data_IF_729829082217
#
_entry.id   IF_729829082217
#
_cell.length_a   1.000
_cell.length_b   1.000
_cell.length_c   1.000
_cell.angle_alpha   90.00
_cell.angle_beta   90.00
_cell.angle_gamma   90.00
#
_symmetry.space_group_name_H-M   'P 1'
#
loop_
_entity.id
_entity.type
_entity.pdbx_description
1 polymer ?
#
# COMPACT_ATOMS: atom_id res chain seq x y z
N UNK A 1 2.98 5.05 -38.62
CA UNK A 1 2.61 4.26 -37.25
C UNK A 1 1.02 4.72 -37.04
N UNK A 2 0.47 3.96 -36.69
CA UNK A 2 -1.03 4.56 -36.16
C UNK A 2 -1.06 5.07 -35.29
N UNK A 3 -1.64 5.95 -35.08
CA UNK A 3 -2.12 6.87 -33.78
C UNK A 3 -3.43 6.11 -32.98
N UNK A 4 -4.42 5.35 -34.25
CA UNK A 4 -5.18 4.63 -33.64
C UNK A 4 -4.88 3.40 -32.41
N UNK A 5 -3.70 2.61 -32.67
CA UNK A 5 -3.41 1.50 -32.27
C UNK A 5 -3.07 1.75 -30.75
N UNK A 6 -2.95 3.59 -30.53
CA UNK A 6 -2.85 3.94 -29.19
C UNK A 6 -4.16 4.33 -28.64
N UNK A 7 -4.73 3.41 -27.94
CA UNK A 7 -5.88 2.86 -26.74
C UNK A 7 -5.78 3.78 -25.62
N UNK A 8 -6.09 5.22 -26.32
CA UNK A 8 -6.10 6.46 -25.44
C UNK A 8 -7.13 6.07 -24.18
N UNK A 9 -7.85 5.10 -24.32
CA UNK A 9 -8.79 4.37 -22.94
C UNK A 9 -8.01 3.51 -22.22
N UNK A 10 -6.98 3.32 -22.21
CA UNK A 10 -6.05 2.19 -21.69
C UNK A 10 -5.12 3.26 -20.71
N UNK A 11 -4.17 4.21 -21.94
CA UNK A 11 -3.26 4.63 -20.92
C UNK A 11 -3.47 5.44 -20.87
N UNK A 12 -4.20 6.60 -20.71
CA UNK A 12 -4.97 7.89 -19.76
C UNK A 12 -5.12 7.60 -18.41
N UNK A 13 -6.08 6.43 -18.26
CA UNK A 13 -6.23 5.66 -16.53
C UNK A 13 -4.92 5.62 -16.21
N UNK A 14 -3.81 4.75 -16.87
CA UNK A 14 -2.60 4.76 -16.57
C UNK A 14 -1.76 5.26 -16.19
N UNK A 15 -1.79 6.50 -16.85
CA UNK A 15 -0.34 7.51 -16.57
C UNK A 15 -1.33 8.67 -15.65
N UNK A 16 -2.83 9.04 -15.28
CA UNK A 16 -3.04 9.30 -13.90
C UNK A 16 -3.09 8.61 -12.95
N UNK A 17 -3.04 7.33 -12.81
CA UNK A 17 -2.82 6.50 -11.94
C UNK A 17 -1.01 6.46 -11.71
N UNK A 18 -0.65 6.55 -12.46
CA UNK A 18 0.65 6.56 -12.31
C UNK A 18 1.14 8.06 -11.81
N UNK A 19 1.22 9.03 -12.49
CA UNK A 19 0.95 11.14 -11.32
C UNK A 19 0.17 10.69 -10.23
N UNK A 20 -0.73 10.05 -9.89
CA UNK A 20 -1.33 10.42 -8.47
C UNK A 20 -0.45 8.89 -7.70
N UNK A 21 -0.06 8.19 -7.72
CA UNK A 21 0.72 7.47 -7.02
C UNK A 21 2.56 7.85 -6.53
N UNK A 22 2.85 8.33 -8.01
CA UNK A 22 3.82 9.19 -7.74
C UNK A 22 4.22 10.48 -6.79
N UNK A 23 3.08 10.87 -7.09
CA UNK A 23 2.88 12.54 -6.10
C UNK A 23 2.72 12.66 -4.71
N UNK A 24 2.55 11.24 -4.07
CA UNK A 24 2.80 10.98 -2.69
C UNK A 24 4.00 10.04 -2.95
N UNK A 25 4.41 8.89 -3.15
CA UNK A 25 5.36 7.79 -2.87
C UNK A 25 6.59 8.84 -3.48
N UNK A 26 6.95 9.34 -4.32
CA UNK A 26 8.43 9.87 -4.23
C UNK A 26 8.67 10.98 -2.95
N UNK A 27 7.73 11.65 -2.79
CA UNK A 27 8.10 12.81 -1.60
C UNK A 27 8.08 11.99 -0.45
N UNK A 28 7.42 10.75 0.16
CA UNK A 28 7.34 9.97 0.58
C UNK A 28 9.00 9.01 1.34
N UNK A 29 9.14 8.42 -0.22
CA UNK A 29 10.27 7.33 -0.14
C UNK A 29 11.37 8.10 0.06
N UNK A 30 11.37 9.92 -0.26
CA UNK A 30 12.60 10.34 -0.03
C UNK A 30 12.74 10.55 1.56
N UNK A 31 11.77 10.19 2.41
CA UNK A 31 11.97 10.16 3.11
C UNK A 31 12.02 8.82 4.35
N UNK A 32 11.52 7.81 3.45
CA UNK A 32 12.04 6.55 3.50
C UNK A 32 13.48 6.32 3.66
N UNK A 33 14.18 6.41 2.50
CA UNK A 33 15.82 6.84 2.54
C UNK A 33 16.32 7.19 3.24
N UNK A 34 16.03 8.58 3.61
CA UNK A 34 16.94 9.66 4.87
C UNK A 34 16.76 8.83 6.22
N UNK A 35 15.62 7.67 6.31
CA UNK A 35 15.73 7.07 7.79
C UNK A 35 16.17 5.80 7.59
N UNK A 36 16.75 5.36 6.01
CA UNK A 36 17.29 3.73 6.11
C UNK A 36 16.40 2.95 6.47
N UNK A 37 14.99 2.79 5.99
CA UNK A 37 14.10 2.00 6.46
C UNK A 37 13.48 1.43 4.64
N UNK A 38 14.00 1.31 4.09
CA UNK A 38 14.11 1.08 2.46
C UNK A 38 13.17 0.22 2.16
N UNK A 39 12.76 -1.32 2.81
CA UNK A 39 11.89 -2.42 2.56
C UNK A 39 10.64 -2.18 3.24
N UNK A 40 10.22 -0.39 3.79
CA UNK A 40 9.25 -0.11 4.57
C UNK A 40 7.86 -0.52 3.73
N UNK A 41 7.91 0.43 2.41
CA UNK A 41 6.85 0.18 1.44
C UNK A 41 6.25 -1.23 1.60
N UNK A 42 7.22 -1.90 1.16
CA UNK A 42 6.85 -3.41 0.76
C UNK A 42 6.27 -4.06 1.75
N UNK A 43 6.99 -4.05 2.83
CA UNK A 43 6.25 -4.58 4.31
C UNK A 43 4.66 -4.21 5.05
N UNK A 44 4.57 -2.63 4.63
CA UNK A 44 3.52 -2.43 4.92
C UNK A 44 2.21 -3.01 3.69
N UNK A 45 2.61 -3.18 2.73
CA UNK A 45 1.58 -3.52 1.47
C UNK A 45 1.33 -4.50 1.93
N UNK A 46 1.97 -5.66 2.36
CA UNK A 46 2.08 -7.10 2.61
C UNK A 46 1.04 -7.28 3.67
N UNK A 47 1.75 -6.46 4.19
CA UNK A 47 0.39 -6.14 5.70
C UNK A 47 -1.01 -6.20 5.60
N UNK A 48 -1.23 -4.95 4.33
CA UNK A 48 -2.47 -4.27 3.77
C UNK A 48 -3.06 -5.88 3.07
N UNK A 49 -2.57 -6.57 2.33
CA UNK A 49 -2.64 -7.59 1.83
C UNK A 49 -3.16 -8.81 2.63
N UNK A 50 -2.30 -9.36 3.31
CA UNK A 50 -3.14 -10.07 4.59
C UNK A 50 -4.34 -9.57 5.28
N UNK A 51 -4.13 -8.47 5.38
CA UNK A 51 -5.45 -8.02 5.73
C UNK A 51 -6.67 -8.18 4.48
N UNK A 52 -6.27 -8.16 3.90
CA UNK A 52 -7.59 -8.16 2.74
C UNK A 52 -8.02 -9.94 2.57
N UNK A 53 -6.96 -10.55 2.53
CA UNK A 53 -7.14 -12.03 2.80
C UNK A 53 -7.37 -12.70 4.00
N UNK A 54 -7.51 -11.64 4.68
CA UNK A 54 -8.02 -12.44 6.43
C UNK A 54 -9.95 -12.17 6.29
N UNK A 55 -10.00 -10.59 5.46
CA UNK A 55 -11.18 -10.06 5.40
C UNK A 55 -12.09 -11.10 4.33
N UNK A 56 -11.54 -11.72 3.54
CA UNK A 56 -12.19 -12.49 2.42
C UNK A 56 -12.05 -13.89 3.00
N UNK A 57 -11.75 -14.38 4.23
CA UNK A 57 -11.93 -15.84 4.71
C UNK A 57 -12.65 -15.69 5.90
N UNK A 58 -13.36 -14.12 6.16
CA UNK A 58 -14.34 -14.34 6.87
C UNK A 58 -15.70 -13.61 5.86
N UNK A 59 -15.56 -14.13 4.99
CA UNK A 59 -17.01 -14.42 4.02
C UNK A 59 -16.97 -12.51 3.40
N UNK A 60 -16.33 -11.84 3.62
CA UNK A 60 -16.25 -10.30 3.14
C UNK A 60 -16.04 -10.22 1.60
N UNK A 61 -17.47 -9.57 1.49
CA UNK A 61 -16.98 -9.14 -0.57
C UNK A 61 -16.03 -8.97 -1.12
N UNK A 62 -15.13 -9.32 -1.69
CA UNK A 62 -13.99 -8.64 -2.34
C UNK A 62 -13.67 -7.64 -2.89
N UNK A 63 -14.68 -7.14 -3.21
CA UNK A 63 -14.61 -4.92 -3.97
C UNK A 63 -15.77 -4.89 -2.77
N UNK A 64 -16.10 -4.92 -1.38
CA UNK A 64 -17.04 -4.58 -0.59
C UNK A 64 -15.56 -3.43 0.17
N UNK A 65 -16.51 -2.37 0.84
CA UNK A 65 -16.27 -1.27 1.93
C UNK A 65 -14.88 -2.10 3.35
N UNK A 66 -16.14 -3.57 3.29
CA UNK A 66 -15.34 -4.15 4.50
C UNK A 66 -13.90 -4.70 4.21
N UNK A 67 -13.76 -5.25 3.26
CA UNK A 67 -12.40 -5.41 3.04
C UNK A 67 -11.49 -4.34 2.82
N UNK A 68 -11.56 -2.79 2.26
CA UNK A 68 -10.68 -1.96 2.03
C UNK A 68 -10.42 -1.44 3.60
N UNK A 69 -11.63 -1.27 4.56
CA UNK A 69 -11.58 -1.11 5.72
C UNK A 69 -10.52 -2.09 6.81
N UNK A 70 -10.68 -3.57 6.14
CA UNK A 70 -9.28 -4.39 6.70
C UNK A 70 -8.59 -4.33 6.33
N UNK A 71 -7.80 -4.08 4.94
CA UNK A 71 -6.43 -3.67 4.45
C UNK A 71 -6.22 -2.55 5.30
N UNK A 72 -6.61 -1.01 5.41
CA UNK A 72 -6.19 0.14 5.89
C UNK A 72 -6.09 0.34 7.38
N UNK A 73 -6.86 -0.68 8.24
CA UNK A 73 -6.62 -1.18 9.69
C UNK A 73 -5.62 -2.07 9.68
N UNK A 74 -5.50 -3.03 9.13
CA UNK A 74 -4.00 -3.77 9.11
C UNK A 74 -2.67 -3.04 8.95
N UNK A 75 -3.18 -2.72 7.67
CA UNK A 75 -1.59 -1.56 7.12
C UNK A 75 -1.50 -0.66 8.61
N UNK A 76 -2.21 0.04 8.71
CA UNK A 76 -2.11 1.08 9.98
C UNK A 76 -1.72 0.50 11.38
N UNK A 77 -2.55 -0.93 11.86
CA UNK A 77 -1.95 -1.55 12.65
C UNK A 77 -0.07 -1.74 12.47
N UNK A 78 0.34 -2.02 11.46
CA UNK A 78 1.58 -2.51 10.77
C UNK A 78 2.54 -1.73 11.06
N UNK A 79 2.25 -0.03 10.52
CA UNK A 79 2.58 1.20 10.55
C UNK A 79 3.07 1.58 11.98
N UNK A 80 2.08 1.10 13.03
CA UNK A 80 2.08 1.59 14.26
C UNK A 80 2.90 0.31 14.94
N UNK A 81 2.61 -0.23 14.58
CA UNK A 81 4.14 -1.77 15.22
C UNK A 81 5.89 -1.24 14.81
N UNK A 82 5.09 -1.12 13.29
CA UNK A 82 6.81 -0.48 12.95
C UNK A 82 7.30 0.62 13.54
N UNK A 83 5.96 2.01 13.58
CA UNK A 83 6.84 3.11 14.67
C UNK A 83 7.27 2.57 15.91
N UNK A 84 6.91 1.90 16.47
CA UNK A 84 7.00 1.27 17.97
C UNK A 84 8.36 0.38 17.75
N UNK A 85 8.91 -0.34 17.00
CA UNK A 85 9.99 -0.97 17.17
C UNK A 85 10.68 0.16 16.26
N UNK A 86 10.98 1.12 15.73
CA UNK A 86 11.86 1.77 15.13
C UNK A 86 12.04 2.75 16.24
N UNK A 87 11.25 2.75 17.64
CA UNK A 87 11.34 3.50 18.66
C UNK A 87 12.36 2.54 19.90
N UNK A 88 12.47 1.32 19.52
CA UNK A 88 12.75 0.69 20.44
C UNK A 88 14.24 -0.02 19.74
N UNK A 89 14.52 -0.52 18.73
CA UNK A 89 15.53 -1.18 17.84
C UNK A 89 15.53 -0.44 16.27
N UNK A 90 16.40 0.89 17.02
CA UNK A 90 16.71 2.19 15.34
C UNK A 90 17.42 1.38 14.96
N UNK A 91 17.96 0.91 15.44
CA UNK A 91 19.68 0.44 14.83
C UNK A 91 19.78 -1.38 13.98
N UNK A 92 18.52 -1.68 14.11
CA UNK A 92 18.33 -2.75 13.60
C UNK A 92 16.52 -2.80 13.00
N UNK A 93 16.28 -1.74 12.57
CA UNK A 93 14.81 -1.12 12.15
C UNK A 93 14.78 -2.22 10.59
N UNK A 94 15.65 -2.02 9.97
CA UNK A 94 15.04 -2.68 8.56
C UNK A 94 15.88 -4.37 8.40
N UNK A 95 16.02 -5.07 9.87
CA UNK A 95 15.67 -6.20 9.96
C UNK A 95 14.80 -6.42 10.36
N UNK A 96 13.98 -6.04 11.18
CA UNK A 96 12.60 -6.11 11.72
C UNK A 96 11.33 -6.14 10.64
N UNK A 97 12.08 -4.93 10.01
CA UNK A 97 10.78 -4.71 9.12
C UNK A 97 11.09 -5.91 7.96
N UNK A 98 11.90 -6.37 7.92
CA UNK A 98 12.49 -8.09 6.88
C UNK A 98 11.65 -9.32 7.49
N UNK A 99 11.75 -9.29 9.00
CA UNK A 99 10.90 -10.23 9.65
C UNK A 99 9.33 -10.14 9.62
N UNK A 100 9.10 -8.82 9.63
CA UNK A 100 7.53 -8.30 9.52
C UNK A 100 7.28 -8.64 8.13
N UNK A 101 8.09 -8.78 6.73
CA UNK A 101 7.66 -8.85 6.11
C UNK A 101 7.16 -10.11 5.29
N UNK A 102 8.28 -11.33 5.87
CA UNK A 102 8.42 -12.34 5.65
C UNK A 102 7.18 -13.12 6.92
N UNK A 103 7.27 -12.75 7.86
CA UNK A 103 5.86 -13.06 8.29
C UNK A 103 4.23 -12.91 7.64
N UNK A 104 4.21 -11.65 7.22
CA UNK A 104 2.85 -11.24 6.73
C UNK A 104 2.87 -12.22 5.18
N UNK A 105 3.89 -12.00 4.65
CA UNK A 105 3.92 -12.84 3.53
C UNK A 105 3.85 -14.63 3.84
N UNK A 106 4.57 -15.33 4.38
CA UNK A 106 3.60 -16.80 4.87
C UNK A 106 2.72 -16.62 5.70
N UNK A 107 2.39 -15.75 6.30
CA UNK A 107 0.98 -15.76 6.98
C UNK A 107 -0.47 -15.58 5.90
N UNK A 108 0.34 -15.22 4.37
CA UNK A 108 -0.73 -15.09 3.41
C UNK A 108 -1.05 -16.22 2.83
N UNK A 109 0.55 -17.11 2.59
CA UNK A 109 0.61 -18.10 1.82
C UNK A 109 -0.22 -19.53 2.84
N UNK A 110 -0.48 -19.35 3.98
CA UNK A 110 -1.13 -20.09 5.09
C UNK A 110 -2.28 -19.58 4.66
N UNK A 111 -2.94 -18.69 4.89
CA UNK A 111 -4.47 -18.31 4.91
C UNK A 111 -4.96 -18.56 3.08
N UNK A 112 -4.05 -18.57 2.09
CA UNK A 112 -4.37 -19.24 0.50
C UNK A 112 -4.47 -20.89 0.50
N UNK A 113 -3.78 -21.50 1.57
CA UNK A 113 -3.75 -22.71 1.48
C UNK A 113 -4.90 -23.92 1.14
N UNK A 114 -5.57 -23.58 2.27
CA UNK A 114 -7.30 -23.76 1.84
C UNK A 114 -8.14 -23.25 0.57
N UNK A 115 -7.23 -21.91 -0.07
CA UNK A 115 -8.35 -21.62 -1.07
C UNK A 115 -8.18 -22.63 -2.44
N UNK A 116 -9.04 -22.66 -3.65
CA UNK A 116 -8.71 -23.74 -4.54
C UNK A 116 -8.36 -22.37 -5.46
N UNK A 117 -8.63 -21.09 -5.41
CA UNK A 117 -8.08 -20.15 -6.88
C UNK A 117 -7.11 -19.28 -5.99
N UNK A 118 -6.83 -19.86 -4.32
CA UNK A 118 -5.75 -18.90 -3.83
C UNK A 118 -4.30 -18.45 -4.41
N UNK A 119 -3.88 -19.18 -5.40
CA UNK A 119 -2.93 -18.89 -6.31
C UNK A 119 -3.03 -17.59 -7.15
N UNK A 120 -4.40 -17.36 -7.97
CA UNK A 120 -4.52 -16.57 -8.87
C UNK A 120 -4.70 -15.36 -8.11
N UNK A 121 -5.11 -15.03 -7.07
CA UNK A 121 -5.40 -13.74 -6.07
C UNK A 121 -4.16 -13.35 -5.05
N UNK A 122 -3.29 -14.51 -5.26
CA UNK A 122 -1.93 -14.31 -4.59
C UNK A 122 -1.18 -13.43 -5.48
N UNK A 123 -1.09 -13.94 -6.96
CA UNK A 123 -0.55 -12.92 -8.20
C UNK A 123 -1.13 -12.12 -8.75
N UNK A 124 -2.28 -11.79 -8.58
CA UNK A 124 -2.69 -10.40 -8.84
C UNK A 124 -2.35 -9.25 -7.66
N UNK A 125 -2.28 -10.10 -6.30
CA UNK A 125 -1.60 -9.19 -5.30
C UNK A 125 -0.24 -8.99 -5.35
N UNK A 126 0.63 -9.50 -5.95
CA UNK A 126 2.25 -9.47 -6.11
C UNK A 126 2.65 -8.28 -7.21
N UNK A 127 1.64 -9.29 -8.39
CA UNK A 127 1.90 -8.55 -9.30
C UNK A 127 1.70 -7.18 -9.67
N UNK A 128 0.79 -7.18 -9.32
CA UNK A 128 0.40 -5.41 -9.56
C UNK A 128 -0.46 -5.04 -10.74
N UNK A 129 -1.21 -3.97 -11.56
CA UNK A 129 -1.57 -3.83 -13.05
C UNK A 129 -2.27 -1.99 -12.88
N UNK A 130 -0.90 -1.47 -13.28
CA UNK A 130 -1.36 -0.38 -13.76
C UNK A 130 -2.29 -0.10 -14.89
N UNK A 131 -1.69 -0.56 -15.94
CA UNK A 131 -2.47 -0.65 -17.20
C UNK A 131 -4.14 -0.67 -16.85
N UNK A 132 -4.55 -1.67 -16.30
CA UNK A 132 -5.98 -2.16 -16.38
C UNK A 132 -6.47 -1.11 -14.79
N UNK A 133 -5.97 0.14 -14.71
CA UNK A 133 -6.91 1.31 -13.90
C UNK A 133 -8.33 1.66 -13.90
N UNK A 134 -8.72 1.51 -13.49
CA UNK A 134 -10.42 1.43 -13.50
C UNK A 134 -10.85 3.42 -12.91
N UNK A 135 -11.06 4.10 -13.92
CA UNK A 135 -11.39 5.26 -13.35
C UNK A 135 -11.71 5.97 -12.26
N UNK A 136 -12.96 5.14 -12.06
CA UNK A 136 -13.76 5.00 -10.67
C UNK A 136 -13.11 5.02 -9.48
N UNK A 137 -11.70 3.96 -9.13
CA UNK A 137 -10.82 3.84 -8.30
C UNK A 137 -10.13 5.03 -8.32
N UNK A 138 -9.44 5.45 -9.29
CA UNK A 138 -9.37 6.52 -9.22
C UNK A 138 -9.66 8.06 -8.62
N UNK A 139 -11.10 8.55 -9.13
CA UNK A 139 -11.62 9.48 -8.35
C UNK A 139 -12.33 9.20 -7.25
N UNK A 140 -12.04 7.67 -6.25
CA UNK A 140 -11.96 7.87 -5.20
C UNK A 140 -10.70 7.50 -4.44
N UNK A 141 -9.16 7.34 -4.88
CA UNK A 141 -7.82 8.04 -4.35
C UNK A 141 -6.96 9.30 -4.83
N UNK A 142 -7.81 9.89 -5.55
CA UNK A 142 -7.93 11.26 -5.89
C UNK A 142 -8.35 12.07 -4.45
N UNK A 143 -9.04 12.24 -3.42
CA UNK A 143 -9.16 12.88 -3.01
C UNK A 143 -8.34 12.55 -1.47
N UNK A 144 -8.14 11.42 -1.52
CA UNK A 144 -7.07 10.12 -0.54
C UNK A 144 -5.83 11.11 -0.37
N UNK A 145 -5.08 11.18 -1.65
CA UNK A 145 -4.01 11.24 -1.76
C UNK A 145 -3.89 13.02 -1.92
N UNK A 146 -4.72 13.56 -1.99
CA UNK A 146 -4.72 15.12 -1.84
C UNK A 146 -4.57 15.81 -0.76
N UNK A 147 -5.62 14.85 0.16
CA UNK A 147 -5.28 14.82 1.79
C UNK A 147 -3.88 14.88 1.91
N UNK A 148 -3.61 13.47 1.56
CA UNK A 148 -1.44 13.09 2.32
C UNK A 148 -0.95 14.21 2.04
N UNK A 149 -1.02 14.33 0.52
CA UNK A 149 -0.31 16.25 0.17
C UNK A 149 -0.13 17.17 0.74
N UNK A 150 -1.52 17.28 1.19
CA UNK A 150 -1.72 18.91 2.09
C UNK A 150 -1.62 18.42 3.48
N UNK A 151 -1.46 17.57 3.90
CA UNK A 151 -0.77 17.31 5.34
C UNK A 151 0.79 16.96 5.41
N UNK A 152 1.33 16.46 4.33
CA UNK A 152 2.52 16.15 4.21
C UNK A 152 3.55 17.95 3.84
N UNK A 153 2.84 18.28 2.72
CA UNK A 153 3.47 19.89 2.33
C UNK A 153 3.03 21.20 3.18
N UNK A 154 1.76 20.35 4.23
CA UNK A 154 1.20 21.72 5.41
C UNK A 154 1.58 21.50 6.34
N UNK A 155 2.18 20.27 6.79
CA UNK A 155 2.35 20.21 8.42
C UNK A 155 3.27 19.22 8.52
N UNK A 156 4.26 19.09 7.69
CA UNK A 156 5.76 18.20 7.66
C UNK A 156 6.78 18.07 9.10
N UNK A 157 6.90 19.24 9.46
CA UNK A 157 7.61 19.40 11.05
C UNK A 157 7.17 19.25 11.91
N UNK A 158 5.08 19.03 12.07
CA UNK A 158 4.46 18.64 13.42
C UNK A 158 4.23 17.22 13.12
N UNK A 159 4.15 16.49 12.19
CA UNK A 159 3.65 14.96 11.63
C UNK A 159 4.54 14.37 12.81
N UNK A 160 6.33 14.63 13.14
CA UNK A 160 6.97 13.58 13.55
C UNK A 160 7.06 12.21 13.18
N UNK A 161 7.48 11.12 14.13
CA UNK A 161 7.58 10.08 13.43
C UNK A 161 6.18 9.42 12.82
N UNK A 162 5.45 9.49 14.37
CA UNK A 162 4.21 8.57 13.60
C UNK A 162 3.35 9.20 12.64
N UNK A 163 3.40 10.71 12.57
CA UNK A 163 2.52 10.91 11.35
C UNK A 163 2.84 10.78 9.93
N UNK A 164 4.39 10.97 9.94
CA UNK A 164 4.94 10.22 8.72
C UNK A 164 4.38 8.64 8.44
N UNK A 165 5.03 8.02 9.07
CA UNK A 165 4.45 6.47 9.34
C UNK A 165 2.73 6.44 9.24
N UNK A 166 1.79 6.99 9.86
CA UNK A 166 0.29 6.79 9.12
C UNK A 166 0.30 7.25 8.00
N UNK A 167 0.66 8.75 7.42
CA UNK A 167 0.32 8.82 6.03
C UNK A 167 0.90 8.25 4.91
N UNK A 168 2.33 7.26 5.15
CA UNK A 168 2.75 6.47 4.09
C UNK A 168 2.12 5.13 4.50
N UNK A 169 1.24 4.73 5.51
CA UNK A 169 0.39 3.51 5.40
C UNK A 169 -0.37 3.97 4.47
N UNK A 170 -1.08 4.93 4.67
CA UNK A 170 -2.17 5.31 4.06
C UNK A 170 -2.13 5.55 2.45
N UNK A 171 -0.99 6.41 2.01
CA UNK A 171 -0.66 6.59 1.02
C UNK A 171 -0.57 5.37 -0.17
N UNK A 172 0.28 4.20 0.73
CA UNK A 172 0.56 2.67 -0.01
C UNK A 172 -0.54 1.67 -0.15
N UNK A 173 -1.37 1.87 1.04
CA UNK A 173 -2.74 1.11 0.78
C UNK A 173 -3.86 1.31 -0.05
N UNK A 174 -3.95 2.75 -0.43
CA UNK A 174 -4.93 3.29 -1.12
C UNK A 174 -4.17 2.86 -2.93
N UNK A 175 -2.70 2.65 -2.91
CA UNK A 175 -1.96 2.40 -3.83
C UNK A 175 -1.57 0.84 -4.42
N UNK A 176 -2.34 -0.05 -3.23
CA UNK A 176 -2.51 -1.76 -3.38
C UNK A 176 -3.85 -1.47 -3.98
#
# INVERSE_FOLDING_TARGET
>A
MNLNAISISILLPALAAGLLVTSTHVPLGMQVLARGIVFIDLAIAQIAGCGVLLADQFGFEAEGIAVQIAALAAALGGALLLTWTERIWPDVQEAVIGVVFILGATGSVLLLASNVHGSEHLRDLLVGQILWARPSRLLWAAPVYAVVLFLWFGWKERLGRTGFYVLFALAVTVSV
#
